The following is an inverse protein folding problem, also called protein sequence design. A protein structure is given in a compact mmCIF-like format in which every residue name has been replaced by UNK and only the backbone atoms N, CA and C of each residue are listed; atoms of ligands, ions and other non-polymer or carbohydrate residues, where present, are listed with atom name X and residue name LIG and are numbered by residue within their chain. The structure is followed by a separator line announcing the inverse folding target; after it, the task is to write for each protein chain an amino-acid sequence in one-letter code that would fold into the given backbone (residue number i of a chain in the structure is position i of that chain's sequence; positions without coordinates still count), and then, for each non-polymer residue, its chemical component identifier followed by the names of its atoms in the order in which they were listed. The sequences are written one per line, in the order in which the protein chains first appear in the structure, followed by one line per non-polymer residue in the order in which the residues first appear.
data_IF_816618478347
#
_entry.id   IF_816618478347
#
_cell.length_a   1.000
_cell.length_b   1.000
_cell.length_c   1.000
_cell.angle_alpha   90.00
_cell.angle_beta   90.00
_cell.angle_gamma   90.00
#
_symmetry.space_group_name_H-M   'P 1'
#
loop_
_entity.id
_entity.type
_entity.pdbx_description
1 polymer ?
#
# COMPACT_ATOMS: atom_id res chain seq x y z
N UNK A 1 1.28 -7.37 -1.82
CA UNK A 1 0.21 -6.78 -0.98
C UNK A 1 -0.63 -7.56 -0.07
N UNK A 2 -1.35 -8.45 -0.87
CA UNK A 2 -2.61 -9.60 -0.43
C UNK A 2 -1.46 -10.25 1.00
N UNK A 3 -0.50 -10.63 1.19
CA UNK A 3 0.49 -11.26 1.93
C UNK A 3 0.80 -10.99 3.03
N UNK A 4 0.34 -9.36 3.60
CA UNK A 4 0.07 -8.12 4.58
C UNK A 4 -0.77 -7.83 5.36
N UNK A 5 -1.04 -8.15 6.60
CA UNK A 5 -1.85 -8.01 7.16
C UNK A 5 -2.38 -6.16 7.43
N UNK A 6 -4.04 -6.35 6.73
CA UNK A 6 -4.42 -4.57 7.16
C UNK A 6 -4.44 -4.40 8.21
N UNK A 7 -4.06 -4.83 9.48
CA UNK A 7 -3.87 -4.05 10.44
C UNK A 7 -2.52 -3.67 11.08
N UNK A 8 -1.55 -3.98 9.58
CA UNK A 8 -0.34 -3.27 9.93
C UNK A 8 -0.37 -2.01 8.86
N UNK A 9 -1.26 -1.45 8.38
CA UNK A 9 -0.98 -0.20 8.14
C UNK A 9 0.05 0.01 7.08
N UNK A 10 0.28 -0.55 5.80
CA UNK A 10 1.68 -0.98 5.00
C UNK A 10 2.11 0.16 4.37
N UNK A 11 0.74 1.15 3.95
CA UNK A 11 0.48 2.31 2.95
C UNK A 11 0.50 3.03 3.84
N UNK A 12 0.30 3.29 4.86
CA UNK A 12 0.45 4.73 5.47
C UNK A 12 1.77 4.78 6.16
N UNK A 13 2.68 3.53 6.36
CA UNK A 13 3.79 3.61 6.68
C UNK A 13 4.98 3.88 5.57
N UNK A 14 4.80 3.15 4.70
CA UNK A 14 5.05 3.30 3.33
C UNK A 14 5.16 4.91 2.59
N UNK A 15 4.28 5.73 2.97
CA UNK A 15 3.72 7.18 2.76
C UNK A 15 5.12 7.94 3.95
N UNK A 16 5.09 7.74 4.86
CA UNK A 16 5.66 8.49 6.20
C UNK A 16 7.21 8.36 5.60
N UNK A 17 7.57 6.93 5.47
CA UNK A 17 9.07 6.43 5.38
C UNK A 17 9.59 7.55 3.85
N UNK A 18 8.77 7.50 2.85
CA UNK A 18 8.99 7.63 1.67
C UNK A 18 9.51 9.58 1.93
N UNK A 19 8.01 10.26 2.58
CA UNK A 19 8.16 11.39 2.59
C UNK A 19 9.58 11.85 3.62
N UNK A 20 10.06 11.43 4.70
CA UNK A 20 11.44 11.43 5.26
C UNK A 20 12.54 11.40 4.52
N UNK A 21 12.39 10.47 3.70
CA UNK A 21 13.34 9.99 2.88
C UNK A 21 13.45 11.29 1.51
N UNK A 22 12.56 11.80 1.26
CA UNK A 22 12.09 13.14 0.37
C UNK A 22 12.69 14.36 0.67
N UNK A 23 12.26 14.40 1.88
CA UNK A 23 12.84 15.19 2.62
C UNK A 23 14.35 15.98 3.14
N UNK A 24 14.96 14.91 2.96
CA UNK A 24 16.11 14.41 3.28
C UNK A 24 17.53 14.67 2.59
N UNK A 25 16.59 13.88 1.20
CA UNK A 25 17.68 14.24 -0.27
C UNK A 25 17.07 15.53 -1.21
N UNK A 26 16.12 16.16 -1.16
CA UNK A 26 15.43 17.29 -1.12
C UNK A 26 15.06 16.64 -2.65
N UNK A 27 14.03 15.32 -2.42
CA UNK A 27 13.82 14.77 -3.61
C UNK A 27 12.43 14.52 -3.91
N UNK A 28 11.53 14.56 -5.19
CA UNK A 28 10.35 14.24 -4.79
C UNK A 28 9.78 12.76 -5.51
N UNK A 29 9.01 12.10 -4.51
CA UNK A 29 8.29 11.40 -4.24
C UNK A 29 7.19 10.81 -5.79
N UNK A 30 7.82 10.22 -6.96
CA UNK A 30 7.12 9.84 -8.07
C UNK A 30 6.23 8.51 -8.06
N UNK A 31 5.44 8.24 -9.20
CA UNK A 31 4.85 7.30 -9.48
C UNK A 31 5.99 6.66 -10.68
N UNK A 32 5.65 5.37 -11.25
CA UNK A 32 6.44 4.82 -12.36
C UNK A 32 7.04 5.49 -13.33
N UNK A 33 5.82 6.88 -13.87
CA UNK A 33 6.44 7.55 -14.95
C UNK A 33 7.39 8.74 -14.41
N UNK A 34 7.29 8.83 -13.46
CA UNK A 34 7.92 10.02 -12.96
C UNK A 34 7.20 10.98 -12.31
N UNK A 35 6.12 10.83 -12.67
CA UNK A 35 4.59 12.15 -12.31
C UNK A 35 4.88 11.68 -10.27
N UNK A 36 5.06 13.21 -9.97
CA UNK A 36 4.68 13.21 -8.36
C UNK A 36 3.51 13.00 -7.90
N UNK A 37 3.80 12.26 -7.05
CA UNK A 37 2.09 11.64 -6.13
C UNK A 37 2.21 12.84 -5.42
N UNK A 38 0.53 13.23 -5.44
CA UNK A 38 -0.27 13.81 -5.31
C UNK A 38 -1.02 13.51 -4.09
N UNK A 39 -1.21 13.72 -2.84
CA UNK A 39 -2.18 13.24 -1.20
C UNK A 39 -3.48 13.00 -2.26
N UNK A 40 -3.72 13.52 -3.51
CA UNK A 40 -5.23 12.59 -3.88
C UNK A 40 -4.70 11.33 -4.21
N UNK A 41 -3.68 10.92 -4.84
CA UNK A 41 -3.17 9.86 -5.78
C UNK A 41 -2.79 8.91 -4.29
N UNK A 42 -2.30 9.40 -2.95
CA UNK A 42 -2.35 8.53 -1.82
C UNK A 42 -3.41 8.00 -1.18
N UNK A 43 -4.57 8.85 -1.45
CA UNK A 43 -6.05 8.61 -0.73
C UNK A 43 -6.65 7.54 -2.12
N UNK A 44 -6.63 7.95 -2.89
CA UNK A 44 -6.52 6.55 -4.30
C UNK A 44 -6.31 5.15 -4.01
N UNK A 45 -4.90 5.16 -4.04
CA UNK A 45 -4.04 4.11 -3.58
C UNK A 45 -4.57 3.30 -2.15
N UNK A 46 -4.85 4.14 -1.48
CA UNK A 46 -5.54 3.86 0.34
C UNK A 46 -6.51 3.44 0.14
N UNK A 47 -7.65 3.85 -0.58
CA UNK A 47 -9.32 3.09 -1.23
C UNK A 47 -8.75 2.12 -1.84
N UNK A 48 -8.21 1.98 -2.84
CA UNK A 48 -7.99 0.66 -3.79
C UNK A 48 -7.56 -0.48 -3.01
N UNK A 49 -6.46 -0.19 -2.16
CA UNK A 49 -6.31 -1.12 -1.08
C UNK A 49 -7.08 -2.06 -0.21
N UNK A 50 -8.00 -0.89 0.56
CA UNK A 50 -8.79 -1.21 1.57
C UNK A 50 -10.08 -2.14 0.54
N UNK A 51 -10.49 -1.97 -0.53
CA UNK A 51 -11.36 -2.19 -1.54
C UNK A 51 -10.86 -3.74 -1.80
N UNK A 52 -9.73 -3.66 -2.23
CA UNK A 52 -8.86 -4.91 -2.60
C UNK A 52 -8.93 -5.91 -1.20
N UNK A 53 -8.17 -5.51 0.17
CA UNK A 53 -8.45 -6.45 1.39
C UNK A 53 -10.13 -6.69 1.25
N UNK A 54 -10.89 -5.95 1.66
CA UNK A 54 -12.70 -6.46 1.34
C UNK A 54 -12.52 -7.67 0.62
N UNK A 55 -12.43 -7.08 -1.00
CA UNK A 55 -12.47 -8.64 -1.64
C UNK A 55 -12.09 -9.62 -1.58
N UNK A 56 -10.99 -9.78 -0.66
CA UNK A 56 -10.32 -11.10 -0.56
C UNK A 56 -10.57 -11.51 0.31
N UNK A 57 -11.21 -10.58 1.72
CA UNK A 57 -12.34 -11.45 2.84
C UNK A 57 -12.86 -12.02 2.35
N UNK A 58 -14.18 -11.56 1.71
CA UNK A 58 -15.29 -12.14 1.02
C UNK A 58 -15.21 -13.68 0.44
N UNK A 59 -14.13 -13.54 0.17
CA UNK A 59 -13.34 -14.94 -0.42
C UNK A 59 -12.56 -15.95 0.35
N UNK A 60 -12.92 -15.91 1.81
CA UNK A 60 -11.87 -16.69 2.78
C UNK A 60 -10.13 -16.57 2.46
N UNK A 61 -10.01 -15.22 1.91
CA UNK A 61 -8.69 -15.45 1.26
C UNK A 61 -7.93 -14.12 2.06
N UNK A 62 -8.43 -13.71 3.69
CA UNK A 62 -8.27 -12.60 4.86
C UNK A 62 -6.48 -11.89 4.33
N UNK A 63 -6.14 -10.68 4.01
CA UNK A 63 -4.98 -10.27 3.87
C UNK A 63 -4.07 -10.56 4.77
N UNK A 64 -2.85 -11.18 4.86
CA UNK A 64 -2.07 -11.70 5.73
C UNK A 64 -1.95 -12.75 6.09
N UNK A 65 -3.61 -13.58 5.96
CA UNK A 65 -3.43 -14.60 6.24
C UNK A 65 -2.75 -15.90 5.43
N UNK A 66 -2.67 -17.27 6.01
CA UNK A 66 -1.81 -18.35 5.34
C UNK A 66 -2.17 -18.70 4.17
N UNK A 67 -3.25 -18.80 3.77
CA UNK A 67 -3.64 -19.03 2.36
C UNK A 67 -3.17 -17.67 1.75
N UNK A 68 -3.66 -16.47 1.90
CA UNK A 68 -3.06 -15.46 0.94
C UNK A 68 -1.66 -15.55 0.92
N UNK A 69 -0.60 -15.66 2.24
CA UNK A 69 0.93 -15.79 1.97
C UNK A 69 0.87 -16.76 1.14
N UNK A 70 0.91 -18.14 0.62
CA UNK A 70 1.14 -19.08 0.01
C UNK A 70 0.54 -19.20 -1.49
N UNK A 71 -0.80 -18.16 -1.72
CA UNK A 71 -0.81 -18.20 -2.81
C UNK A 71 -0.06 -16.85 -4.05
N UNK A 72 0.35 -15.89 -2.86
CA UNK A 72 0.88 -14.61 -3.58
C UNK A 72 2.38 -14.59 -3.44
N UNK A 73 3.14 -15.45 -2.91
CA UNK A 73 4.72 -16.06 -2.78
C UNK A 73 5.22 -15.91 -3.73
#
# INVERSE_FOLDING_TARGET
VPQVSSTSAPLPRLRESAQELSDKLDAAVTDENGAPLSDLTWAQLEAQLHALYAALAERELPAGGAAARRLYS
#
